data_IF_965527356278
#
_entry.id   IF_965527356278
#
_cell.length_a   1.000
_cell.length_b   1.000
_cell.length_c   1.000
_cell.angle_alpha   90.00
_cell.angle_beta   90.00
_cell.angle_gamma   90.00
#
_symmetry.space_group_name_H-M   'P 1'
#
loop_
_entity.id
_entity.type
_entity.pdbx_description
1 polymer ?
#
# COMPACT_ATOMS: atom_id res chain seq x y z
N UNK A 1 -27.88 -6.38 -2.76
CA UNK A 1 -27.11 -5.52 -1.44
C UNK A 1 -25.49 -5.69 -2.04
N UNK A 2 -24.54 -4.58 -2.07
CA UNK A 2 -23.36 -4.14 -2.76
C UNK A 2 -22.54 -5.13 -1.01
N UNK A 3 -21.95 -6.10 -1.66
CA UNK A 3 -21.34 -7.33 -1.00
C UNK A 3 -19.63 -6.84 -0.05
N UNK A 4 -18.90 -5.70 -1.00
CA UNK A 4 -18.09 -4.99 -1.03
C UNK A 4 -17.59 -3.68 -1.39
N UNK A 5 -16.95 -2.44 -0.65
CA UNK A 5 -16.64 -1.35 -1.49
C UNK A 5 -15.36 -1.22 -1.48
N UNK A 6 -14.94 -1.08 -3.09
CA UNK A 6 -13.72 -0.99 -3.52
C UNK A 6 -13.43 0.87 -3.06
N UNK A 7 -12.25 0.86 -2.37
CA UNK A 7 -11.86 2.26 -1.86
C UNK A 7 -9.87 2.67 -2.79
N UNK A 8 -10.08 3.83 -3.73
CA UNK A 8 -9.06 4.05 -4.21
C UNK A 8 -9.00 5.54 -3.74
N UNK A 9 -7.70 5.92 -3.40
CA UNK A 9 -6.90 7.05 -3.26
C UNK A 9 -6.51 7.28 -4.81
N UNK A 10 -6.87 8.73 -4.95
CA UNK A 10 -5.62 9.00 -6.36
C UNK A 10 -4.98 10.40 -6.02
N UNK A 11 -3.71 10.77 -6.44
CA UNK A 11 -3.21 11.97 -6.82
C UNK A 11 -2.25 11.82 -7.66
N UNK A 12 -2.70 12.88 -8.70
CA UNK A 12 -1.67 13.00 -9.56
C UNK A 12 -1.78 11.77 -11.04
N UNK A 13 -2.92 11.21 -10.79
CA UNK A 13 -2.38 9.30 -11.91
C UNK A 13 -3.68 9.04 -11.81
N UNK A 14 -4.29 9.88 -13.03
CA UNK A 14 -5.02 10.30 -13.92
C UNK A 14 -5.50 8.25 -14.60
N UNK A 15 -4.59 8.48 -15.36
CA UNK A 15 -3.79 7.28 -16.95
C UNK A 15 -3.86 5.71 -15.78
N UNK A 16 -3.31 5.88 -14.59
CA UNK A 16 -3.43 4.48 -14.21
C UNK A 16 -4.54 4.16 -13.49
N UNK A 17 -5.16 5.46 -12.72
CA UNK A 17 -6.87 5.19 -12.30
C UNK A 17 -7.50 4.42 -13.61
N UNK A 18 -7.59 5.39 -14.50
CA UNK A 18 -8.37 4.81 -15.89
C UNK A 18 -8.05 3.12 -15.81
N UNK A 19 -6.69 2.96 -15.79
CA UNK A 19 -6.78 1.26 -16.34
C UNK A 19 -7.11 0.82 -14.99
N UNK A 20 -7.04 0.88 -13.60
CA UNK A 20 -7.80 -0.18 -12.62
C UNK A 20 -9.23 0.05 -12.48
N UNK A 21 -9.61 1.12 -13.24
CA UNK A 21 -11.34 1.38 -13.31
C UNK A 21 -11.80 0.10 -14.58
N UNK A 22 -11.15 0.31 -15.37
CA UNK A 22 -11.07 -0.66 -16.57
C UNK A 22 -10.78 -2.24 -16.38
N UNK A 23 -9.80 -3.12 -15.61
CA UNK A 23 -9.94 -3.92 -14.62
C UNK A 23 -10.85 -4.33 -13.93
N UNK A 24 -11.39 -3.34 -13.14
CA UNK A 24 -12.44 -3.37 -12.54
C UNK A 24 -13.74 -3.89 -13.25
N UNK A 25 -14.33 -3.46 -14.27
CA UNK A 25 -15.40 -3.73 -15.15
C UNK A 25 -15.15 -4.84 -15.48
N UNK A 26 -13.53 -5.60 -15.58
CA UNK A 26 -13.38 -7.14 -16.16
C UNK A 26 -13.95 -8.20 -15.10
N UNK A 27 -13.80 -8.02 -13.96
CA UNK A 27 -13.95 -8.53 -12.70
C UNK A 27 -14.98 -9.82 -12.67
N UNK A 28 -14.73 -10.94 -12.28
CA UNK A 28 -15.79 -12.37 -12.25
C UNK A 28 -16.81 -11.75 -10.97
N UNK A 29 -16.88 -10.89 -9.86
CA UNK A 29 -17.40 -10.90 -9.12
C UNK A 29 -18.74 -9.73 -9.91
N UNK A 30 -19.84 -10.41 -10.16
CA UNK A 30 -21.25 -9.74 -10.47
C UNK A 30 -21.13 -8.19 -10.13
N UNK A 31 -21.00 -6.85 -11.08
CA UNK A 31 -20.92 -5.88 -10.71
C UNK A 31 -21.77 -5.59 -9.80
N UNK A 32 -23.49 -5.57 -9.23
CA UNK A 32 -24.27 -5.41 -8.90
C UNK A 32 -23.84 -5.58 -7.23
N UNK A 33 -22.68 -6.76 -6.94
CA UNK A 33 -22.09 -7.45 -5.37
C UNK A 33 -21.52 -5.97 -5.09
N UNK A 34 -20.33 -4.90 -5.98
CA UNK A 34 -19.37 -4.19 -5.09
C UNK A 34 -19.46 -2.76 -5.98
N UNK A 35 -19.03 -2.20 -5.10
CA UNK A 35 -19.20 -0.07 -5.91
C UNK A 35 -17.69 0.35 -5.72
N UNK A 36 -17.42 1.24 -6.28
CA UNK A 36 -16.14 1.79 -6.29
C UNK A 36 -16.24 3.38 -5.63
N UNK A 37 -14.98 3.99 -4.76
CA UNK A 37 -15.18 4.92 -4.35
C UNK A 37 -14.05 5.62 -4.46
N UNK A 38 -13.92 6.20 -5.61
CA UNK A 38 -12.30 6.98 -5.91
C UNK A 38 -12.03 8.59 -4.53
N UNK A 39 -11.02 8.42 -4.51
CA UNK A 39 -11.36 9.84 -3.53
C UNK A 39 -9.72 10.40 -4.13
N UNK A 40 -10.22 11.72 -4.91
CA UNK A 40 -9.04 12.43 -5.36
C UNK A 40 -8.31 13.16 -4.11
N UNK A 41 -7.36 12.80 -3.87
CA UNK A 41 -6.55 13.50 -2.59
C UNK A 41 -5.68 14.94 -3.40
N UNK A 42 -6.44 16.22 -3.74
CA UNK A 42 -6.05 17.04 -4.19
C UNK A 42 -5.16 17.09 -5.29
N UNK A 43 -5.38 16.52 -6.36
CA UNK A 43 -4.72 16.40 -7.60
C UNK A 43 -4.42 17.75 -8.16
N UNK A 44 -3.79 17.92 -8.88
CA UNK A 44 -3.48 19.39 -9.69
C UNK A 44 -4.19 19.73 -10.57
N UNK A 45 -4.92 18.21 -11.47
CA UNK A 45 -6.41 18.26 -12.65
C UNK A 45 -7.00 17.23 -11.78
N UNK A 46 -8.57 18.07 -11.94
CA UNK A 46 -9.35 17.37 -11.18
C UNK A 46 -9.91 15.96 -11.77
N UNK A 47 -9.26 14.65 -10.85
CA UNK A 47 -10.18 13.76 -11.54
C UNK A 47 -11.42 13.21 -11.69
N UNK A 48 -11.53 12.80 -13.37
CA UNK A 48 -12.55 12.56 -14.15
C UNK A 48 -13.17 11.10 -14.01
N UNK A 49 -14.09 10.74 -13.81
CA UNK A 49 -14.19 8.98 -13.97
C UNK A 49 -15.34 9.16 -15.40
N UNK A 50 -14.97 7.96 -15.88
CA UNK A 50 -15.69 6.98 -16.75
C UNK A 50 -17.11 7.26 -17.09
N UNK A 51 -17.72 8.13 -18.26
CA UNK A 51 -19.21 7.86 -18.03
C UNK A 51 -19.54 6.90 -18.03
N UNK A 52 -19.10 5.62 -18.48
CA UNK A 52 -20.22 4.08 -18.40
C UNK A 52 -18.93 3.00 -17.66
N UNK A 53 -19.18 2.92 -16.81
CA UNK A 53 -18.85 1.69 -15.69
C UNK A 53 -19.86 0.58 -15.27
N UNK A 54 -19.70 -0.45 -15.24
CA UNK A 54 -20.65 -1.35 -15.23
C UNK A 54 -21.06 -1.67 -13.93
N UNK A 55 -20.27 -0.90 -12.48
CA UNK A 55 -20.97 -1.00 -11.37
C UNK A 55 -20.75 0.56 -11.16
N UNK A 56 -22.00 0.42 -9.81
CA UNK A 56 -21.68 2.08 -9.22
C UNK A 56 -20.37 2.65 -8.93
N UNK A 57 -20.09 3.83 -9.30
CA UNK A 57 -18.40 4.33 -9.29
C UNK A 57 -18.84 5.87 -8.44
N UNK A 58 -18.61 6.58 -7.40
CA UNK A 58 -18.37 7.36 -7.04
C UNK A 58 -16.88 8.52 -6.90
N UNK A 59 -17.24 9.86 -6.88
CA UNK A 59 -15.86 10.42 -6.64
C UNK A 59 -15.97 11.32 -5.69
N UNK A 60 -15.10 11.51 -4.49
CA UNK A 60 -15.19 12.00 -3.40
C UNK A 60 -13.82 12.76 -3.48
N UNK A 61 -13.70 13.92 -2.85
CA UNK A 61 -12.72 15.13 -2.89
C UNK A 61 -12.05 15.00 -1.02
N UNK A 62 -10.52 14.88 -1.34
CA UNK A 62 -10.15 14.73 0.05
C UNK A 62 -9.08 15.97 0.18
N UNK A 63 -9.25 17.07 0.64
CA UNK A 63 -8.30 18.19 1.11
C UNK A 63 -7.16 18.05 2.10
N UNK A 64 -6.98 17.13 2.65
CA UNK A 64 -6.25 16.48 3.47
C UNK A 64 -5.38 15.22 2.76
N UNK A 65 -3.82 16.04 2.65
CA UNK A 65 -3.12 15.18 1.54
C UNK A 65 -2.32 14.25 2.56
N UNK A 66 -2.81 13.45 2.04
CA UNK A 66 -2.06 11.67 2.08
C UNK A 66 -3.11 10.32 2.20
N UNK A 67 -2.63 9.30 1.57
CA UNK A 67 -3.43 8.13 1.37
C UNK A 67 -3.79 7.72 2.09
N UNK A 68 -3.76 8.09 3.97
CA UNK A 68 -4.81 7.38 4.40
C UNK A 68 -6.10 8.69 5.01
N UNK A 69 -5.88 9.39 5.08
CA UNK A 69 -6.77 10.45 5.14
C UNK A 69 -7.59 10.05 3.82
N UNK A 70 -7.38 10.14 2.71
CA UNK A 70 -8.30 9.86 1.59
C UNK A 70 -9.05 8.66 1.87
N UNK A 71 -8.25 7.84 2.37
CA UNK A 71 -9.40 6.48 2.78
C UNK A 71 -10.23 6.34 3.86
N UNK A 72 -9.99 7.44 4.88
CA UNK A 72 -10.76 7.67 5.54
C UNK A 72 -11.39 8.68 5.59
N UNK A 73 -11.97 9.23 4.32
CA UNK A 73 -13.15 10.07 3.76
C UNK A 73 -14.23 9.46 3.38
N UNK A 74 -13.68 8.31 2.78
CA UNK A 74 -14.08 7.23 2.11
C UNK A 74 -15.07 6.25 2.71
N UNK A 75 -14.34 5.48 3.92
CA UNK A 75 -15.17 3.98 4.11
C UNK A 75 -16.02 4.57 5.17
N UNK A 76 -16.41 5.85 5.62
CA UNK A 76 -17.63 5.95 6.37
C UNK A 76 -19.24 5.75 5.71
N UNK A 77 -19.33 6.59 4.76
CA UNK A 77 -19.75 6.51 3.89
C UNK A 77 -20.64 5.01 3.13
N UNK A 78 -19.84 3.99 3.21
CA UNK A 78 -20.02 2.62 2.99
C UNK A 78 -21.32 1.95 3.78
N UNK A 79 -21.99 1.55 2.55
CA UNK A 79 -23.23 0.69 2.97
C UNK A 79 -22.85 -1.18 3.09
N UNK A 80 -21.61 -1.10 2.85
CA UNK A 80 -20.93 -2.39 2.27
C UNK A 80 -20.85 -2.82 3.68
N UNK A 81 -20.49 -4.49 3.72
CA UNK A 81 -20.31 -4.84 5.24
C UNK A 81 -18.57 -5.20 4.86
N UNK A 82 -18.29 -5.22 3.82
CA UNK A 82 -16.46 -5.05 3.44
C UNK A 82 -16.45 -3.98 2.81
N UNK A 83 -14.32 -3.16 3.18
CA UNK A 83 -14.25 -2.29 2.79
C UNK A 83 -12.88 -3.57 1.71
N UNK A 84 -12.74 -3.16 0.37
CA UNK A 84 -11.00 -3.47 0.24
C UNK A 84 -10.55 -2.28 -0.18
N UNK A 85 -9.15 -2.02 0.00
CA UNK A 85 -8.04 -1.02 -0.55
C UNK A 85 -7.82 -1.59 -1.12
N UNK A 86 -6.93 -0.61 -2.10
CA UNK A 86 -6.20 -0.86 -3.31
C UNK A 86 -5.59 0.79 -3.81
N UNK A 87 -4.39 0.90 -4.50
CA UNK A 87 -4.09 1.69 -4.91
C UNK A 87 -4.02 2.13 -6.05
N UNK A 88 -4.07 3.56 -6.75
CA UNK A 88 -4.79 3.82 -7.86
C UNK A 88 -3.56 3.13 -8.94
N UNK A 89 -2.39 2.52 -9.00
CA UNK A 89 -1.47 1.99 -9.71
C UNK A 89 -2.37 0.39 -9.77
N UNK A 90 -2.69 0.05 -9.01
CA UNK A 90 -2.46 -1.44 -8.74
C UNK A 90 -3.39 -2.11 -9.56
N UNK A 91 -3.13 -3.36 -10.86
CA UNK A 91 -3.70 -4.23 -11.70
C UNK A 91 -4.02 -5.45 -10.95
N UNK A 92 -5.47 -5.18 -10.49
CA UNK A 92 -6.04 -6.61 -9.66
C UNK A 92 -6.35 -7.47 -11.06
N UNK A 93 -6.10 -8.94 -10.50
CA UNK A 93 -6.42 -9.52 -10.98
C UNK A 93 -7.58 -10.48 -11.44
N UNK A 94 -8.13 -10.81 -12.34
CA UNK A 94 -10.17 -10.55 -12.92
C UNK A 94 -10.94 -11.10 -12.11
N UNK A 95 -10.11 -12.17 -11.13
CA UNK A 95 -10.55 -13.34 -9.65
C UNK A 95 -10.77 -12.49 -8.79
N UNK A 96 -9.84 -11.24 -8.44
CA UNK A 96 -9.92 -10.46 -7.67
C UNK A 96 -10.52 -10.55 -6.19
N UNK A 97 -11.71 -9.22 -6.71
CA UNK A 97 -12.67 -9.73 -6.03
C UNK A 97 -13.71 -10.58 -5.30
N UNK A 98 -14.05 -11.41 -6.29
CA UNK A 98 -14.61 -12.64 -5.73
C UNK A 98 -13.81 -13.42 -4.94
N UNK A 99 -12.43 -13.89 -5.27
CA UNK A 99 -11.85 -14.52 -4.13
C UNK A 99 -11.34 -13.87 -2.84
N UNK A 100 -11.62 -12.61 -2.90
CA UNK A 100 -11.35 -12.12 -1.94
C UNK A 100 -12.36 -12.18 -0.83
N UNK A 101 -13.78 -12.02 -1.40
CA UNK A 101 -15.50 -12.18 -1.17
C UNK A 101 -15.39 -13.72 -0.47
N UNK A 102 -15.33 -14.71 -1.48
CA UNK A 102 -14.80 -16.14 -1.18
C UNK A 102 -14.40 -16.49 0.49
N UNK A 103 -13.07 -15.81 0.28
CA UNK A 103 -12.45 -15.86 1.65
C UNK A 103 -12.63 -15.20 3.13
N UNK A 104 -13.80 -14.10 2.96
CA UNK A 104 -14.46 -13.64 3.93
C UNK A 104 -15.34 -14.65 4.81
N UNK A 105 -15.58 -15.52 4.31
CA UNK A 105 -17.05 -16.41 4.29
C UNK A 105 -16.39 -17.74 4.74
N UNK A 106 -14.89 -18.06 5.16
CA UNK A 106 -14.12 -19.09 4.97
C UNK A 106 -14.07 -18.95 6.64
N UNK A 107 -14.19 -20.14 7.44
CA UNK A 107 -13.99 -20.74 9.32
C UNK A 107 -12.30 -20.73 9.24
N UNK A 108 -11.86 -19.96 10.20
CA UNK A 108 -10.79 -19.85 10.59
C UNK A 108 -10.47 -20.01 11.65
N UNK A 109 -10.21 -21.20 12.45
CA UNK A 109 -10.22 -21.71 13.69
C UNK A 109 -11.61 -21.15 14.40
N UNK A 110 -12.57 -21.15 13.79
CA UNK A 110 -13.96 -21.44 14.36
C UNK A 110 -14.61 -20.03 14.15
N UNK A 111 -14.12 -18.89 13.70
CA UNK A 111 -14.16 -17.79 13.50
C UNK A 111 -14.55 -17.36 12.21
N UNK A 112 -14.88 -16.38 11.68
CA UNK A 112 -14.68 -15.89 9.93
C UNK A 112 -13.52 -14.60 10.14
N UNK A 113 -12.86 -14.45 9.24
CA UNK A 113 -11.97 -13.28 9.20
C UNK A 113 -12.57 -12.06 9.24
N UNK A 114 -12.21 -11.09 9.79
CA UNK A 114 -12.40 -9.89 9.82
C UNK A 114 -11.45 -9.22 9.17
N UNK A 115 -10.50 -9.00 8.89
CA UNK A 115 -9.15 -8.98 8.21
C UNK A 115 -8.50 -9.81 7.29
N UNK A 116 -8.30 -9.30 6.00
CA UNK A 116 -7.43 -10.20 5.02
C UNK A 116 -6.60 -9.17 4.02
N UNK A 117 -5.38 -9.88 4.43
CA UNK A 117 -4.25 -8.88 2.81
C UNK A 117 -4.23 -9.86 1.92
N UNK A 118 -4.61 -9.86 0.85
CA UNK A 118 -4.29 -9.99 -0.79
C UNK A 118 -3.12 -10.19 -0.85
N UNK A 119 -2.86 -11.51 -2.30
CA UNK A 119 -1.22 -11.20 -2.43
C UNK A 119 -1.14 -9.75 -3.07
N UNK A 120 -0.25 -9.58 -2.92
CA UNK A 120 0.79 -8.53 -3.82
C UNK A 120 1.58 -8.66 -4.77
N UNK A 121 1.63 -8.93 -5.92
CA UNK A 121 2.77 -9.34 -7.33
C UNK A 121 3.30 -8.35 -7.72
N UNK A 122 4.72 -7.82 -7.63
CA UNK A 122 5.31 -6.64 -8.15
C UNK A 122 5.40 -7.22 -9.41
N UNK A 123 5.46 -6.34 -10.69
CA UNK A 123 5.42 -6.25 -11.81
C UNK A 123 6.10 -5.23 -12.92
N UNK A 124 7.30 -5.42 -13.40
CA UNK A 124 7.84 -4.34 -14.54
C UNK A 124 6.69 -3.55 -14.11
N UNK A 125 7.17 -2.18 -13.92
CA UNK A 125 6.81 -1.15 -14.74
C UNK A 125 6.56 -0.71 -16.17
N UNK A 126 7.50 -1.25 -17.31
CA UNK A 126 7.22 -1.35 -18.87
C UNK A 126 8.14 -2.98 -19.20
N UNK A 127 7.11 -3.33 -20.23
CA UNK A 127 7.19 -4.52 -20.74
C UNK A 127 8.30 -4.47 -21.77
N UNK A 128 9.19 -3.49 -22.05
CA UNK A 128 10.76 -3.73 -22.73
C UNK A 128 11.72 -3.94 -22.00
N UNK A 129 12.33 -3.39 -21.15
CA UNK A 129 13.66 -3.40 -20.17
C UNK A 129 13.27 -3.06 -19.00
N UNK A 130 13.74 -4.35 -18.25
CA UNK A 130 13.72 -4.70 -16.53
C UNK A 130 14.71 -3.17 -16.21
N UNK A 131 15.05 -2.17 -15.64
CA UNK A 131 15.22 -1.09 -14.99
C UNK A 131 15.80 -2.11 -13.60
N UNK A 132 17.22 -1.45 -12.83
CA UNK A 132 17.41 -2.12 -11.88
C UNK A 132 16.66 -1.35 -10.26
N UNK A 133 15.24 -0.90 -10.65
CA UNK A 133 14.64 -0.36 -10.32
C UNK A 133 13.34 -1.67 -9.97
N UNK A 134 12.85 -1.64 -11.28
CA UNK A 134 12.06 -2.81 -11.39
C UNK A 134 12.46 -4.29 -10.86
N UNK A 135 14.31 -4.55 -10.78
CA UNK A 135 14.41 -5.64 -10.43
C UNK A 135 14.55 -5.98 -8.63
N UNK A 136 14.88 -4.37 -8.42
CA UNK A 136 14.52 -4.30 -7.06
C UNK A 136 13.31 -4.67 -6.13
N UNK A 137 12.34 -3.95 -7.24
CA UNK A 137 10.86 -4.01 -6.64
C UNK A 137 10.26 -5.46 -6.80
N UNK A 138 10.74 -6.45 -7.94
CA UNK A 138 10.26 -7.42 -8.31
C UNK A 138 11.09 -8.37 -7.05
N UNK A 139 12.37 -8.32 -6.60
CA UNK A 139 12.40 -9.06 -5.46
C UNK A 139 12.10 -8.66 -4.03
N UNK A 140 12.42 -7.80 -3.82
CA UNK A 140 12.26 -7.36 -2.80
C UNK A 140 11.34 -5.82 -2.07
N UNK A 141 10.13 -5.36 -2.96
CA UNK A 141 9.26 -4.68 -2.78
C UNK A 141 7.95 -4.73 -1.90
N UNK A 142 6.92 -5.52 -2.55
CA UNK A 142 6.13 -5.41 -1.25
C UNK A 142 5.43 -7.04 -1.00
N UNK A 143 6.30 -7.46 0.07
CA UNK A 143 6.38 -9.41 0.62
C UNK A 143 5.21 -9.64 1.51
N UNK A 144 3.51 -9.44 1.01
CA UNK A 144 2.36 -9.00 1.84
C UNK A 144 2.38 -10.25 2.73
N UNK A 145 2.42 -11.81 2.32
CA UNK A 145 2.60 -12.75 3.07
C UNK A 145 3.49 -13.19 3.95
N UNK A 146 4.83 -12.17 3.62
CA UNK A 146 5.99 -12.07 5.10
C UNK A 146 5.51 -11.21 6.02
N UNK A 147 4.52 -9.92 5.31
CA UNK A 147 4.13 -8.82 6.63
C UNK A 147 3.16 -9.20 7.31
N UNK A 148 2.23 -10.16 6.56
CA UNK A 148 1.53 -11.18 7.73
C UNK A 148 2.01 -11.85 8.45
N UNK A 149 3.25 -13.36 7.66
CA UNK A 149 3.33 -14.36 8.96
C UNK A 149 4.18 -13.74 9.78
N UNK A 150 5.11 -12.79 9.86
CA UNK A 150 6.56 -12.28 10.58
C UNK A 150 5.98 -11.15 11.28
N UNK A 151 5.27 -10.00 10.89
CA UNK A 151 4.81 -8.77 11.40
C UNK A 151 3.40 -8.57 11.73
N UNK A 152 2.36 -9.65 11.22
CA UNK A 152 0.90 -9.26 11.98
C UNK A 152 0.39 -8.43 11.24
N UNK A 153 0.66 -7.98 10.16
CA UNK A 153 0.26 -6.85 9.27
C UNK A 153 0.47 -6.84 8.02
N UNK A 154 -0.75 -5.90 7.21
CA UNK A 154 -1.22 -6.02 5.72
C UNK A 154 -1.17 -4.52 5.36
N UNK A 155 -0.96 -4.27 4.27
CA UNK A 155 -0.74 -3.15 3.63
C UNK A 155 -1.71 -2.83 2.10
N UNK A 156 -2.24 -1.63 2.67
CA UNK A 156 -3.52 -0.94 1.85
C UNK A 156 -3.36 -1.19 0.34
N UNK A 157 -2.46 -1.48 -0.49
CA UNK A 157 -2.52 -1.90 -1.90
C UNK A 157 -3.47 -3.35 -1.98
N UNK A 158 -3.21 -3.94 -1.29
CA UNK A 158 -4.78 -4.99 -1.01
C UNK A 158 -4.92 -5.33 -0.05
N UNK A 159 -5.59 -4.40 1.21
CA UNK A 159 -6.55 -4.98 2.21
C UNK A 159 -8.10 -4.88 2.21
N UNK A 160 -8.32 -5.75 3.02
CA UNK A 160 -10.10 -6.41 3.26
C UNK A 160 -9.90 -5.75 4.92
N UNK A 161 -11.13 -5.52 4.53
CA UNK A 161 -11.69 -4.92 6.49
C UNK A 161 -12.82 -4.79 6.67
N UNK A 162 -13.24 -5.78 7.37
CA UNK A 162 -14.43 -5.52 7.56
C UNK A 162 -14.92 -4.08 8.15
N UNK A 163 -16.52 -3.48 7.99
CA UNK A 163 -16.74 -2.55 7.84
C UNK A 163 -16.70 -1.87 9.60
N UNK A 164 -17.25 -3.49 9.83
CA UNK A 164 -17.40 -2.83 11.65
C UNK A 164 -16.19 -3.05 12.26
N UNK A 165 -14.97 -3.59 11.71
CA UNK A 165 -13.63 -3.42 12.52
C UNK A 165 -13.57 -2.05 11.93
N UNK A 166 -13.67 -1.46 10.92
CA UNK A 166 -12.90 0.27 10.73
C UNK A 166 -13.94 1.28 11.56
N UNK A 167 -15.32 0.72 11.86
CA UNK A 167 -16.02 1.63 12.91
C UNK A 167 -15.45 1.85 14.54
N UNK A 168 -15.08 0.65 14.99
CA UNK A 168 -14.89 0.25 16.16
C UNK A 168 -12.90 0.80 16.20
N UNK A 169 -12.43 0.99 15.44
CA UNK A 169 -11.31 1.10 14.77
C UNK A 169 -10.60 2.92 14.95
N UNK A 170 -12.21 3.80 14.36
CA UNK A 170 -11.84 4.55 13.81
C UNK A 170 -10.70 5.12 12.79
N UNK A 171 -10.43 3.96 11.75
CA UNK A 171 -10.16 3.59 10.65
C UNK A 171 -8.26 4.05 10.79
N UNK A 172 -8.10 4.79 9.72
CA UNK A 172 -6.12 4.37 9.82
C UNK A 172 -5.69 6.17 10.73
N UNK A 173 -5.01 6.67 11.12
CA UNK A 173 -4.21 7.10 11.72
C UNK A 173 -3.69 8.01 10.63
N UNK A 174 -4.40 9.29 9.76
CA UNK A 174 -4.02 10.03 8.99
C UNK A 174 -2.94 11.22 9.07
N UNK A 175 -2.70 11.46 10.44
CA UNK A 175 -1.44 12.68 10.10
C UNK A 175 0.05 10.92 10.16
N UNK A 176 -0.13 10.01 9.96
CA UNK A 176 0.72 9.15 9.44
C UNK A 176 1.31 9.53 7.90
N UNK A 177 2.78 9.66 7.78
CA UNK A 177 3.24 9.83 6.23
C UNK A 177 3.62 8.30 5.83
N UNK A 178 3.44 7.05 6.49
CA UNK A 178 3.86 6.01 6.18
C UNK A 178 3.57 5.11 7.52
N UNK A 179 2.88 4.10 7.06
CA UNK A 179 3.30 2.44 7.75
C UNK A 179 1.26 2.66 9.02
N UNK A 180 0.70 3.51 8.27
CA UNK A 180 -0.53 3.46 9.09
C UNK A 180 -1.64 2.31 9.23
N UNK A 181 -1.19 1.66 7.51
CA UNK A 181 -1.70 0.04 7.68
C UNK A 181 -1.19 -0.51 8.76
N UNK A 182 0.26 -0.68 9.12
CA UNK A 182 0.27 -1.08 10.17
C UNK A 182 0.08 -1.08 11.68
N UNK A 183 -0.06 -0.04 11.66
CA UNK A 183 -0.75 0.31 13.05
C UNK A 183 -1.79 0.62 13.11
N UNK A 184 -3.09 0.31 12.10
CA UNK A 184 -4.43 -0.39 11.98
C UNK A 184 -4.34 -1.84 12.70
N UNK A 185 -3.42 -2.51 11.63
CA UNK A 185 -3.45 -4.05 11.87
C UNK A 185 -3.10 -4.30 13.07
N UNK A 186 -2.02 -3.71 13.78
CA UNK A 186 -1.68 -3.57 15.14
C UNK A 186 -2.64 -3.31 16.29
N UNK A 187 -3.27 -2.47 16.14
CA UNK A 187 -4.78 -1.92 16.84
C UNK A 187 -5.88 -3.43 16.40
N UNK A 188 -5.59 -3.56 15.61
CA UNK A 188 -6.93 -5.07 15.30
C UNK A 188 -6.36 -6.25 16.53
N UNK A 189 -5.03 -6.19 15.85
CA UNK A 189 -4.93 -7.49 17.34
C UNK A 189 -4.54 -7.16 18.69
N UNK A 190 -4.99 -6.31 18.89
CA UNK A 190 -5.32 -5.60 20.12
C UNK A 190 -6.64 -6.19 20.82
N UNK A 191 -7.83 -6.39 19.67
CA UNK A 191 -8.68 -6.32 19.99
C UNK A 191 -9.27 -7.88 19.28
N UNK A 192 -8.22 -8.55 19.22
CA UNK A 192 -8.41 -10.03 19.21
C UNK A 192 -8.47 -10.47 17.70
N UNK A 193 -8.72 -9.41 16.74
CA UNK A 193 -8.66 -9.74 15.44
C UNK A 193 -7.55 -9.91 14.94
N UNK A 194 -6.75 -11.18 14.30
CA UNK A 194 -5.31 -11.20 13.53
C UNK A 194 -5.64 -10.69 11.99
N UNK A 195 -4.56 -10.44 11.16
CA UNK A 195 -4.92 -10.03 9.92
C UNK A 195 -4.46 -11.60 8.97
N UNK A 196 -5.13 -11.94 8.31
CA UNK A 196 -5.34 -13.57 7.28
C UNK A 196 -4.82 -13.46 6.27
N UNK A 197 -3.84 -14.06 5.86
CA UNK A 197 -3.21 -13.83 3.90
C UNK A 197 -4.13 -14.70 3.35
N UNK A 198 -4.45 -13.95 2.09
CA UNK A 198 -5.55 -14.59 1.08
C UNK A 198 -4.23 -14.61 -0.50
N UNK A 199 -3.84 -15.66 -0.54
CA UNK A 199 -3.25 -15.78 -2.00
C UNK A 199 -4.21 -15.62 -3.46
N UNK A 200 -5.40 -16.10 -3.44
CA UNK A 200 -5.91 -15.82 -4.27
C UNK A 200 -6.67 -14.56 -4.91
N UNK A 201 -6.82 -13.70 -3.40
CA UNK A 201 -7.03 -11.98 -3.80
C UNK A 201 -6.16 -11.90 -4.04
N UNK A 202 -5.46 -11.26 -5.50
CA UNK A 202 -4.59 -10.89 -5.83
C UNK A 202 -4.66 -9.76 -6.84
N UNK A 203 -3.51 -8.84 -6.57
CA UNK A 203 -3.07 -7.78 -7.17
C UNK A 203 -1.82 -7.64 -8.03
N UNK A 204 -1.19 -7.22 -9.19
CA UNK A 204 -0.16 -6.80 -9.60
C UNK A 204 0.09 -5.11 -9.46
N UNK A 205 1.00 -5.24 -9.15
CA UNK A 205 1.59 -3.85 -8.68
C UNK A 205 2.42 -3.57 -9.35
N UNK A 206 2.81 -2.43 -10.53
CA UNK A 206 3.82 -2.11 -11.11
C UNK A 206 5.08 -1.13 -10.57
N UNK A 207 6.32 -1.57 -10.37
CA UNK A 207 7.64 -1.20 -10.19
C UNK A 207 7.65 0.14 -10.30
N UNK A 208 7.74 1.02 -8.98
CA UNK A 208 8.27 1.96 -8.85
C UNK A 208 9.88 3.04 -9.83
N UNK A 209 9.92 4.12 -10.74
CA UNK A 209 11.07 4.61 -11.00
C UNK A 209 11.80 4.66 -9.77
N UNK A 210 13.15 4.73 -10.31
CA UNK A 210 14.47 5.03 -9.73
C UNK A 210 13.73 6.59 -8.35
N UNK A 211 13.03 7.26 -9.20
CA UNK A 211 12.96 8.69 -8.61
C UNK A 211 11.48 8.09 -7.74
N UNK A 212 10.32 7.72 -8.20
CA UNK A 212 9.79 7.35 -7.08
C UNK A 212 9.95 6.41 -5.91
N UNK A 213 10.83 5.62 -6.36
CA UNK A 213 11.97 5.11 -4.90
C UNK A 213 12.42 5.99 -4.04
N UNK A 214 13.51 6.91 -4.85
CA UNK A 214 13.73 8.25 -3.59
C UNK A 214 12.55 8.57 -2.87
N UNK A 215 11.55 9.02 -3.03
CA UNK A 215 10.35 9.54 -3.03
C UNK A 215 10.13 8.61 -1.51
N UNK A 216 9.82 7.60 -1.58
CA UNK A 216 9.38 6.44 -1.12
C UNK A 216 10.23 6.13 0.07
N UNK A 217 11.50 6.58 -0.33
CA UNK A 217 12.53 6.36 0.87
C UNK A 217 12.81 7.23 1.81
N UNK A 218 12.78 8.75 1.40
CA UNK A 218 12.16 10.12 2.00
C UNK A 218 10.68 9.65 3.30
N UNK A 219 10.01 9.55 2.55
CA UNK A 219 8.53 9.03 3.50
C UNK A 219 8.29 7.79 4.22
N UNK A 220 8.95 6.86 4.44
CA UNK A 220 9.60 6.04 4.86
C UNK A 220 10.36 6.69 6.47
N UNK A 221 11.61 7.43 5.72
CA UNK A 221 12.28 7.56 6.77
C UNK A 221 11.49 8.69 8.05
N UNK A 222 10.79 9.56 7.21
CA UNK A 222 10.15 10.73 7.75
C UNK A 222 9.45 10.18 8.92
N UNK A 223 8.12 9.38 8.02
CA UNK A 223 7.22 7.98 8.96
C UNK A 223 8.11 7.55 10.06
N UNK A 224 9.38 7.10 10.44
CA UNK A 224 9.91 6.34 11.48
C UNK A 224 10.25 7.38 12.26
N UNK A 225 10.49 8.64 11.72
CA UNK A 225 10.59 9.92 12.76
C UNK A 225 9.92 10.65 13.30
N UNK A 226 8.43 10.51 12.75
CA UNK A 226 7.12 10.91 13.71
C UNK A 226 6.71 10.17 14.43
N UNK A 227 6.73 8.40 14.59
CA UNK A 227 6.55 7.59 15.03
C UNK A 227 7.80 7.61 16.49
N UNK A 228 8.96 8.06 16.00
CA UNK A 228 9.58 7.80 17.07
C UNK A 228 9.50 9.38 18.21
N UNK A 229 8.39 9.92 17.64
CA UNK A 229 8.70 11.52 19.00
C UNK A 229 9.60 12.31 18.72
N UNK A 230 9.74 13.29 19.66
CA UNK A 230 10.56 14.79 19.40
C UNK A 230 12.04 14.29 20.37
N UNK A 231 12.56 13.18 20.84
CA UNK A 231 13.65 13.67 21.14
C UNK A 231 14.37 12.77 20.28
N UNK A 232 15.79 13.25 20.64
CA UNK A 232 16.96 13.29 19.56
C UNK A 232 17.21 11.20 19.51
N UNK A 233 17.49 10.96 20.22
CA UNK A 233 18.05 9.73 20.89
C UNK A 233 17.54 8.69 20.15
N UNK A 234 15.74 8.82 20.26
CA UNK A 234 14.41 8.35 19.81
C UNK A 234 14.95 7.76 17.54
N UNK A 235 15.12 9.49 17.21
CA UNK A 235 15.61 9.74 16.06
C UNK A 235 16.47 8.94 14.97
N UNK A 236 17.43 9.22 16.19
CA UNK A 236 19.10 8.85 15.99
C UNK A 236 18.72 7.23 15.92
N UNK A 237 17.75 6.21 17.04
CA UNK A 237 17.68 5.19 16.70
C UNK A 237 16.78 4.70 15.36
N UNK A 238 15.66 5.54 14.68
CA UNK A 238 15.17 5.15 13.64
C UNK A 238 16.37 5.55 12.46
N UNK A 239 17.01 6.41 12.54
CA UNK A 239 18.17 6.02 11.56
C UNK A 239 19.01 4.80 11.49
N UNK A 240 19.55 4.61 12.81
CA UNK A 240 20.61 3.38 12.97
C UNK A 240 19.29 1.58 12.51
N UNK A 241 18.04 2.39 12.69
CA UNK A 241 17.17 0.81 12.10
C UNK A 241 17.31 0.98 10.82
N UNK A 242 17.25 2.40 10.11
CA UNK A 242 16.71 2.37 8.76
C UNK A 242 18.31 1.91 7.87
N UNK A 243 19.45 2.00 8.66
CA UNK A 243 21.29 1.97 8.28
C UNK A 243 21.71 0.46 8.73
N UNK A 244 20.51 -0.38 9.11
CA UNK A 244 20.98 -1.65 9.09
C UNK A 244 21.92 -2.48 8.34
N UNK A 245 22.60 -3.55 8.10
CA UNK A 245 23.19 -3.65 7.25
C UNK A 245 22.44 -4.60 6.59
N UNK A 246 22.55 -4.25 4.77
CA UNK A 246 21.57 -5.09 3.84
C UNK A 246 22.18 -6.70 3.95
N UNK A 247 22.70 -6.87 4.90
CA UNK A 247 23.03 -8.26 4.98
C UNK A 247 22.27 -9.37 4.27
N UNK A 248 21.33 -9.40 4.69
CA UNK A 248 20.50 -10.72 4.08
C UNK A 248 20.26 -10.35 3.08
N UNK A 249 19.72 -8.61 2.38
CA UNK A 249 19.32 -8.50 1.08
C UNK A 249 20.16 -8.45 0.37
N UNK A 250 21.76 -8.17 0.30
CA UNK A 250 22.92 -8.60 -0.19
C UNK A 250 23.29 -9.65 -0.48
N UNK A 251 23.00 -10.87 0.59
CA UNK A 251 23.10 -11.95 0.02
C UNK A 251 21.69 -12.72 -0.56
N UNK A 252 20.46 -12.73 -0.66
CA UNK A 252 19.31 -13.10 -1.03
C UNK A 252 20.12 -12.18 -2.83
N UNK A 253 20.57 -10.90 -3.00
CA UNK A 253 20.42 -10.77 -4.12
C UNK A 253 21.76 -11.36 -4.95
N UNK A 254 23.11 -11.70 -4.08
CA UNK A 254 23.79 -12.31 -5.16
C UNK A 254 22.94 -14.03 -5.18
N UNK A 255 22.31 -14.76 -4.37
CA UNK A 255 21.66 -15.87 -4.82
C UNK A 255 20.71 -15.65 -5.92
N UNK A 256 20.27 -14.38 -6.32
CA UNK A 256 19.20 -14.31 -7.60
C UNK A 256 19.83 -14.90 -8.83
N UNK A 257 19.15 -15.73 -9.59
CA UNK A 257 19.28 -16.44 -10.81
C UNK A 257 19.24 -15.60 -12.04
N UNK A 258 20.06 -14.25 -12.02
CA UNK A 258 20.51 -12.91 -13.06
C UNK A 258 21.86 -12.52 -12.87
N UNK A 259 21.83 -12.15 -14.21
CA UNK A 259 23.20 -11.65 -14.70
C UNK A 259 24.07 -10.87 -13.20
N UNK A 260 25.51 -11.50 -12.81
CA UNK A 260 26.25 -10.34 -12.11
C UNK A 260 26.16 -9.01 -11.75
N UNK A 261 25.73 -8.74 -12.98
CA UNK A 261 26.02 -7.04 -13.35
C UNK A 261 24.91 -6.48 -13.08
N UNK A 262 23.43 -6.80 -13.24
CA UNK A 262 22.60 -6.68 -12.48
C UNK A 262 22.43 -6.78 -11.14
N UNK A 263 23.17 -7.91 -10.22
CA UNK A 263 22.96 -7.75 -8.94
C UNK A 263 23.62 -6.90 -8.27
N UNK A 264 24.68 -6.18 -8.98
CA UNK A 264 25.69 -5.18 -8.71
C UNK A 264 24.68 -3.69 -8.70
N UNK A 265 24.39 -3.86 -9.67
CA UNK A 265 23.29 -2.45 -9.95
C UNK A 265 22.01 -1.84 -8.86
N UNK A 266 21.50 -3.42 -8.44
CA UNK A 266 20.47 -3.63 -7.16
C UNK A 266 20.84 -3.15 -6.33
N UNK A 267 22.16 -3.79 -5.87
CA UNK A 267 23.10 -3.65 -4.57
C UNK A 267 23.36 -2.17 -4.61
N UNK A 268 23.95 -1.52 -5.77
CA UNK A 268 24.01 -0.51 -5.82
C UNK A 268 22.96 1.06 -6.02
N UNK A 269 21.80 0.82 -6.67
CA UNK A 269 20.32 1.33 -5.87
C UNK A 269 20.09 1.36 -4.74
N UNK A 270 20.08 0.13 -3.84
CA UNK A 270 20.04 -0.15 -2.29
C UNK A 270 20.78 0.82 -1.77
N UNK A 271 21.90 0.85 -1.94
CA UNK A 271 22.85 1.90 -0.82
C UNK A 271 22.87 3.60 -1.28
N UNK A 272 21.87 3.32 -2.62
CA UNK A 272 22.01 5.09 -3.34
C UNK A 272 20.52 5.42 -2.29
N UNK A 273 19.80 4.25 -2.04
CA UNK A 273 18.49 4.79 -1.52
C UNK A 273 18.47 5.08 -0.23
N UNK A 274 19.31 4.47 0.65
CA UNK A 274 19.73 4.77 2.09
C UNK A 274 20.47 5.96 2.08
N UNK A 275 21.68 6.36 1.25
CA UNK A 275 22.11 7.43 1.21
C UNK A 275 21.11 8.97 1.45
N UNK A 276 19.44 8.75 0.42
CA UNK A 276 18.57 9.65 -0.24
C UNK A 276 18.12 9.77 1.27
N UNK A 277 17.81 8.26 1.96
CA UNK A 277 16.99 8.57 3.24
C UNK A 277 17.69 8.75 4.22
N UNK A 278 19.16 8.65 4.69
CA UNK A 278 19.91 9.57 5.63
C UNK A 278 20.21 11.26 5.37
N UNK A 279 20.31 11.80 4.04
CA UNK A 279 20.08 13.19 3.48
C UNK A 279 18.97 13.17 4.23
N UNK A 280 17.59 12.48 4.18
CA UNK A 280 15.98 13.59 4.57
C UNK A 280 16.49 13.26 5.94
N UNK A 281 16.60 12.39 6.81
CA UNK A 281 16.87 12.71 7.98
C UNK A 281 17.86 13.70 8.38
N UNK A 282 18.72 14.07 7.59
CA UNK A 282 19.70 15.16 8.64
C UNK A 282 18.79 16.17 8.11
N UNK A 283 18.34 16.32 7.33
CA UNK A 283 17.17 17.77 7.02
C UNK A 283 16.39 17.71 8.13
N UNK A 284 15.41 16.52 8.23
CA UNK A 284 14.50 16.86 9.34
C UNK A 284 14.99 16.65 10.90
N UNK A 285 16.26 16.62 11.20
CA UNK A 285 16.49 16.72 12.47
C UNK A 285 17.88 17.79 12.87
N UNK A 286 18.23 18.50 11.80
CA UNK A 286 19.37 19.30 12.08
C UNK A 286 18.47 21.24 11.20
N UNK A 287 17.71 20.49 10.40
CA UNK A 287 17.32 22.34 9.93
C UNK A 287 15.87 22.65 10.94
N UNK A 288 16.06 23.63 11.34
CA UNK A 288 15.02 24.23 12.16
C UNK A 288 13.82 24.70 11.17
N UNK A 289 13.46 24.82 9.90
CA UNK A 289 12.53 24.89 9.01
C UNK A 289 11.60 23.89 9.26
N UNK A 290 10.31 24.07 9.71
CA UNK A 290 9.15 23.38 9.83
C UNK A 290 8.85 23.32 8.48
N UNK A 291 9.47 22.59 7.42
CA UNK A 291 8.38 22.11 6.64
C UNK A 291 7.43 21.48 6.39
N UNK A 292 6.21 22.32 6.55
CA UNK A 292 4.86 22.10 5.76
C UNK A 292 5.06 20.88 4.46
N UNK A 293 4.64 20.58 4.64
CA UNK A 293 4.77 19.19 3.43
C UNK A 293 3.33 18.30 3.44
#
# INVERSE_FOLDING_TARGET
MTSVEVIIPVFNDQSRLNRLLALLSEQTLPPSLFSVTVVDNGSDSPVVLPECLPFHCRLMLCSKHGSYAARNVAWPNTQAPWVAFTDSDCLPEITWLETGLQATRVLVGGQFPRLLAGRIRMVPSSYQVQSPADLLEIYFGMPQARYVRSGGYGITANLWVETSLLHALGGFDSLRKSGADRDFCLRAKKLGVNVLYNDKSSVCHPARSRDELAVKARRLIGGRIDAAGPAFAWRFAALIMHLRPLIRESWVCLCLSIPLSQRLQILRLMIDLRLVAVHEWCLLVFSSSSFER
#
